data_IF_506501277273
#
_entry.id   IF_506501277273
#
_cell.length_a   1.000
_cell.length_b   1.000
_cell.length_c   1.000
_cell.angle_alpha   90.00
_cell.angle_beta   90.00
_cell.angle_gamma   90.00
#
_symmetry.space_group_name_H-M   'P 1'
#
loop_
_entity.id
_entity.type
_entity.pdbx_description
1 polymer ?
#
# COMPACT_ATOMS: atom_id res chain seq x y z
N UNK A 1 -6.68 -17.71 -17.27
CA UNK A 1 -7.65 -16.53 -16.61
C UNK A 1 -6.96 -16.36 -15.12
N UNK A 2 -7.16 -14.77 -14.92
CA UNK A 2 -6.82 -14.54 -13.85
C UNK A 2 -7.67 -14.62 -12.58
N UNK A 3 -6.85 -15.24 -11.18
CA UNK A 3 -7.78 -16.38 -10.35
C UNK A 3 -7.50 -15.12 -9.00
N UNK A 4 -8.17 -13.61 -9.96
CA UNK A 4 -7.53 -12.58 -8.93
C UNK A 4 -9.62 -12.24 -8.24
N UNK A 5 -9.54 -12.44 -7.02
CA UNK A 5 -10.92 -12.35 -6.18
C UNK A 5 -10.90 -10.40 -5.73
N UNK A 6 -12.11 -9.85 -5.48
CA UNK A 6 -12.20 -8.71 -4.90
C UNK A 6 -13.20 -8.26 -4.31
N UNK A 7 -12.67 -8.66 -2.75
CA UNK A 7 -13.81 -8.15 -1.55
C UNK A 7 -13.62 -6.97 -1.06
N UNK A 8 -14.88 -6.59 -0.79
CA UNK A 8 -14.59 -4.84 0.30
C UNK A 8 -15.24 -5.42 1.85
N UNK A 9 -13.61 -4.81 2.17
CA UNK A 9 -13.99 -4.19 3.84
C UNK A 9 -14.74 -3.35 4.33
N UNK A 10 -14.82 -2.39 3.66
CA UNK A 10 -15.71 -1.57 3.74
C UNK A 10 -16.49 -0.88 2.19
N UNK A 11 -16.94 -0.34 2.33
CA UNK A 11 -17.40 0.31 1.02
C UNK A 11 -17.54 1.88 1.73
N UNK A 12 -17.15 2.93 0.47
CA UNK A 12 -17.02 4.38 0.74
C UNK A 12 -17.91 4.82 -0.26
N UNK A 13 -18.16 6.33 0.14
CA UNK A 13 -19.22 7.09 -0.96
C UNK A 13 -19.03 6.63 -2.64
N UNK A 14 -20.29 6.68 -3.34
CA UNK A 14 -19.45 6.34 -4.91
C UNK A 14 -20.54 7.81 -5.52
N UNK A 15 -20.80 8.82 -4.24
CA UNK A 15 -21.08 9.90 -5.03
C UNK A 15 -20.38 10.90 -5.69
N UNK A 16 -18.85 10.35 -5.72
CA UNK A 16 -17.59 11.35 -6.30
C UNK A 16 -16.89 10.19 -7.27
N UNK A 17 -16.04 11.35 -8.37
CA UNK A 17 -15.39 10.32 -9.09
C UNK A 17 -14.29 9.03 -8.33
N UNK A 18 -13.82 8.36 -8.82
CA UNK A 18 -12.94 7.30 -8.36
C UNK A 18 -11.64 7.80 -7.99
N UNK A 19 -10.91 7.58 -7.06
CA UNK A 19 -9.44 7.81 -6.52
C UNK A 19 -9.09 6.91 -7.26
N UNK A 20 -8.92 5.62 -8.06
CA UNK A 20 -8.41 4.73 -8.83
C UNK A 20 -9.32 3.98 -9.53
N UNK A 21 -9.09 4.12 -11.13
CA UNK A 21 -9.91 3.57 -12.14
C UNK A 21 -9.09 2.67 -12.98
N UNK A 22 -8.77 1.74 -13.09
CA UNK A 22 -8.26 0.57 -14.06
C UNK A 22 -9.34 0.20 -15.19
N UNK A 23 -9.42 0.11 -16.39
CA UNK A 23 -10.07 0.03 -17.62
C UNK A 23 -8.97 -0.93 -18.13
N UNK A 24 -9.53 -2.29 -17.99
CA UNK A 24 -9.24 -3.42 -19.06
C UNK A 24 -7.64 -3.56 -18.95
N UNK A 25 -6.72 -3.33 -18.12
CA UNK A 25 -5.56 -3.65 -17.91
C UNK A 25 -4.83 -5.25 -18.54
N UNK A 26 -4.13 -5.32 -19.16
CA UNK A 26 -3.45 -6.18 -19.48
C UNK A 26 -1.79 -5.97 -18.78
N UNK A 27 -1.53 -6.78 -17.82
CA UNK A 27 -0.01 -6.60 -17.43
C UNK A 27 1.21 -8.15 -18.02
N UNK A 28 2.04 -7.60 -18.51
CA UNK A 28 3.07 -8.51 -19.23
C UNK A 28 4.37 -8.50 -18.38
N UNK A 29 5.17 -9.50 -18.09
CA UNK A 29 6.40 -9.53 -17.32
C UNK A 29 7.35 -10.36 -18.75
N UNK A 30 7.96 -10.08 -19.44
CA UNK A 30 8.91 -10.47 -20.51
C UNK A 30 7.83 -11.04 -21.54
N UNK A 31 7.72 -12.30 -21.96
CA UNK A 31 6.91 -13.12 -22.67
C UNK A 31 5.51 -13.41 -22.23
N UNK A 32 5.25 -13.13 -20.97
CA UNK A 32 3.90 -13.88 -20.49
C UNK A 32 2.94 -13.38 -19.84
N UNK A 33 1.68 -13.29 -20.16
CA UNK A 33 0.49 -12.60 -19.94
C UNK A 33 0.64 -12.64 -18.46
N UNK A 34 0.32 -11.97 -17.27
CA UNK A 34 0.33 -12.34 -15.97
C UNK A 34 -1.14 -11.45 -15.34
N UNK A 35 -1.52 -11.02 -15.17
CA UNK A 35 -2.94 -10.11 -15.56
C UNK A 35 -3.62 -9.59 -17.08
N UNK A 36 -4.56 -9.93 -16.72
CA UNK A 36 -5.50 -9.98 -18.47
C UNK A 36 -6.53 -9.92 -18.12
N UNK A 37 -7.07 -8.52 -18.46
CA UNK A 37 -8.19 -7.48 -18.80
C UNK A 37 -9.46 -7.36 -17.62
N UNK A 38 -8.39 -6.97 -16.76
CA UNK A 38 -8.40 -6.41 -15.22
C UNK A 38 -8.97 -4.91 -15.49
N UNK A 39 -10.08 -4.99 -14.61
CA UNK A 39 -10.95 -3.43 -14.67
C UNK A 39 -11.23 -3.74 -12.96
N UNK A 40 -11.14 -2.38 -12.48
CA UNK A 40 -11.24 -2.04 -10.95
C UNK A 40 -11.60 -0.56 -10.84
N UNK A 41 -12.11 0.01 -9.92
CA UNK A 41 -12.87 1.24 -9.35
C UNK A 41 -12.85 1.44 -7.61
N UNK A 42 -11.59 1.97 -7.71
CA UNK A 42 -11.70 2.34 -6.00
C UNK A 42 -12.36 4.29 -5.58
N UNK A 43 -13.13 3.86 -4.78
CA UNK A 43 -13.61 5.38 -4.10
C UNK A 43 -13.18 5.66 -3.48
N UNK A 44 -13.32 6.94 -2.70
CA UNK A 44 -13.34 7.50 -1.31
C UNK A 44 -14.04 6.65 -0.35
N UNK A 45 -13.20 6.02 0.85
CA UNK A 45 -13.62 5.65 1.78
C UNK A 45 -13.57 3.95 1.56
N UNK A 46 -13.23 3.60 0.24
CA UNK A 46 -12.98 2.26 -0.05
C UNK A 46 -12.06 1.48 0.59
N UNK A 47 -12.19 0.31 1.60
CA UNK A 47 -11.33 -0.92 1.74
C UNK A 47 -11.44 -1.91 1.13
N UNK A 48 -10.69 -2.10 0.32
CA UNK A 48 -10.97 -3.83 -0.55
C UNK A 48 -9.35 -4.46 -0.01
N UNK A 49 -9.87 -5.92 -0.19
CA UNK A 49 -8.87 -7.00 -0.16
C UNK A 49 -8.98 -7.42 -2.09
N UNK A 50 -7.59 -8.07 -2.58
CA UNK A 50 -7.06 -8.60 -3.64
C UNK A 50 -7.05 -9.75 -2.85
N UNK A 51 -7.43 -11.00 -3.32
CA UNK A 51 -7.33 -12.65 -3.12
C UNK A 51 -7.18 -13.46 -4.30
N UNK A 52 -6.53 -14.11 -4.33
CA UNK A 52 -5.81 -15.15 -4.70
C UNK A 52 -5.04 -16.05 -4.57
N UNK A 53 -4.40 -17.34 -5.26
CA UNK A 53 -3.26 -17.94 -4.76
C UNK A 53 -1.89 -17.98 -5.25
N UNK A 54 -0.98 -18.18 -4.56
CA UNK A 54 0.47 -17.83 -5.09
C UNK A 54 0.76 -17.82 -6.33
N UNK A 55 1.28 -16.77 -7.10
CA UNK A 55 1.68 -17.20 -8.81
C UNK A 55 0.40 -16.36 -9.34
N UNK A 56 -0.52 -15.90 -8.86
CA UNK A 56 -1.65 -15.32 -9.35
C UNK A 56 -1.41 -13.97 -10.04
N UNK A 57 -0.59 -13.08 -9.82
CA UNK A 57 -0.34 -11.75 -10.09
C UNK A 57 -0.64 -10.66 -9.55
N UNK A 58 -1.05 -10.96 -7.98
CA UNK A 58 -1.18 -10.07 -7.14
C UNK A 58 -0.36 -9.04 -6.91
N UNK A 59 0.71 -9.43 -6.57
CA UNK A 59 1.71 -8.30 -6.74
C UNK A 59 2.42 -7.63 -7.77
N UNK A 60 2.20 -7.99 -9.08
CA UNK A 60 2.46 -7.89 -10.34
C UNK A 60 1.02 -6.50 -10.53
N UNK A 61 -0.29 -6.77 -10.32
CA UNK A 61 -0.75 -6.02 -10.45
C UNK A 61 -0.76 -4.81 -9.19
N UNK A 62 -0.07 -4.50 -8.18
CA UNK A 62 0.28 -3.57 -7.55
C UNK A 62 1.16 -2.26 -8.29
N UNK A 63 1.99 -3.43 -8.46
CA UNK A 63 3.67 -2.84 -8.98
C UNK A 63 2.88 -2.11 -10.32
N UNK A 64 2.51 -2.66 -11.13
CA UNK A 64 1.51 -2.10 -12.18
C UNK A 64 0.62 -0.84 -11.83
N UNK A 65 0.42 -0.84 -11.18
CA UNK A 65 -0.68 0.31 -11.02
C UNK A 65 0.40 1.63 -9.82
N UNK A 66 1.62 1.30 -9.57
CA UNK A 66 2.43 1.67 -8.97
C UNK A 66 3.41 2.51 -9.58
N UNK A 67 3.57 1.65 -11.30
CA UNK A 67 4.57 1.71 -12.13
C UNK A 67 5.75 1.66 -11.84
N UNK A 68 6.50 0.61 -10.88
CA UNK A 68 7.20 -0.02 -10.73
C UNK A 68 7.28 -1.47 -10.74
N UNK A 69 8.49 -2.32 -10.65
CA UNK A 69 9.17 -3.64 -10.56
C UNK A 69 9.15 -3.87 -12.59
N UNK A 70 9.34 -5.28 -13.26
CA UNK A 70 9.37 -5.43 -14.76
C UNK A 70 8.00 -5.89 -15.34
N UNK A 71 6.98 -5.50 -14.68
CA UNK A 71 5.74 -5.77 -15.70
C UNK A 71 5.00 -4.83 -16.49
N UNK A 72 4.86 -4.60 -17.33
CA UNK A 72 4.49 -3.65 -18.30
C UNK A 72 3.12 -3.64 -18.76
N UNK A 73 2.21 -2.71 -18.34
CA UNK A 73 0.56 -2.42 -18.99
C UNK A 73 0.79 -2.36 -20.35
N UNK A 74 0.52 -3.06 -21.28
CA UNK A 74 0.38 -3.60 -22.92
C UNK A 74 -0.76 -3.46 -23.31
N UNK A 75 -2.09 -3.20 -22.39
CA UNK A 75 -3.08 -2.62 -23.65
C UNK A 75 -3.61 -2.31 -21.73
N UNK A 76 -5.29 -1.32 -22.08
CA UNK A 76 -6.20 -0.91 -20.92
C UNK A 76 -4.92 0.70 -20.60
N UNK A 77 -5.79 1.07 -19.31
CA UNK A 77 -5.60 2.52 -18.82
C UNK A 77 -5.73 2.37 -17.29
N UNK A 78 -4.84 3.24 -16.34
CA UNK A 78 -4.97 3.74 -14.54
C UNK A 78 -4.93 4.72 -14.86
N UNK A 79 -6.45 4.90 -14.12
CA UNK A 79 -6.58 6.65 -13.83
C UNK A 79 -6.55 7.00 -12.41
N UNK A 80 -5.56 7.81 -11.94
CA UNK A 80 -5.49 8.53 -10.39
C UNK A 80 -5.75 9.76 -10.59
N UNK A 81 -7.27 10.00 -9.30
CA UNK A 81 -7.89 10.88 -9.20
C UNK A 81 -8.32 12.05 -10.86
N UNK A 82 -8.39 10.84 -11.60
CA UNK A 82 -9.28 11.22 -13.05
C UNK A 82 -8.18 11.56 -13.99
N UNK A 83 -7.13 11.71 -13.60
CA UNK A 83 -5.60 11.45 -14.14
C UNK A 83 -5.27 10.18 -15.00
N UNK A 84 -5.06 10.14 -16.06
CA UNK A 84 -4.04 9.11 -17.00
C UNK A 84 -2.67 8.88 -16.08
N UNK A 85 -2.30 8.20 -15.63
CA UNK A 85 -1.01 7.95 -15.43
C UNK A 85 -0.64 6.83 -15.93
N UNK A 86 -1.03 5.72 -16.88
CA UNK A 86 -0.49 4.21 -17.47
C UNK A 86 0.53 4.58 -18.07
N UNK A 87 1.53 5.83 -18.47
CA UNK A 87 2.32 5.80 -19.21
C UNK A 87 3.65 6.65 -18.26
N UNK A 88 3.17 7.63 -17.44
CA UNK A 88 3.91 8.41 -16.60
C UNK A 88 4.72 7.57 -15.46
N UNK A 89 6.11 8.24 -15.20
CA UNK A 89 7.41 7.30 -14.44
C UNK A 89 6.67 7.27 -13.09
N UNK A 90 7.13 6.24 -12.38
CA UNK A 90 6.97 5.95 -10.43
C UNK A 90 6.49 7.14 -10.23
N UNK A 91 7.52 8.14 -10.53
CA UNK A 91 7.79 9.06 -8.69
C UNK A 91 6.53 10.26 -9.28
N UNK A 92 6.20 10.24 -10.26
CA UNK A 92 4.77 11.28 -10.77
C UNK A 92 3.43 10.54 -10.41
N UNK A 93 3.10 9.32 -10.12
CA UNK A 93 2.37 8.54 -9.69
C UNK A 93 2.37 8.60 -8.59
N UNK A 94 3.26 8.40 -7.37
CA UNK A 94 3.81 8.32 -6.06
C UNK A 94 3.19 10.05 -5.77
N UNK A 95 3.67 11.00 -6.72
CA UNK A 95 3.10 12.72 -5.83
C UNK A 95 1.62 12.56 -6.70
N UNK A 96 0.77 11.77 -7.62
CA UNK A 96 -0.51 11.32 -7.84
C UNK A 96 -1.17 10.80 -6.75
N UNK A 97 -0.63 10.67 -4.99
CA UNK A 97 -1.47 10.12 -4.34
C UNK A 97 -1.41 8.67 -4.30
N UNK A 98 -0.57 8.05 -4.11
CA UNK A 98 -0.16 6.73 -4.01
C UNK A 98 0.80 6.22 -2.85
N UNK A 99 0.38 5.96 -2.06
CA UNK A 99 1.10 5.65 -0.97
C UNK A 99 1.03 3.89 -1.11
N UNK A 100 2.74 3.08 -1.43
CA UNK A 100 2.86 1.89 -1.79
C UNK A 100 3.85 1.24 -0.36
N UNK A 101 3.05 0.47 -0.02
CA UNK A 101 4.26 -0.69 1.05
C UNK A 101 4.48 -2.03 0.31
N UNK A 102 5.27 -2.47 -0.18
CA UNK A 102 5.50 -3.64 -0.86
C UNK A 102 5.99 -4.54 -0.07
N UNK A 103 6.28 -5.71 -0.59
CA UNK A 103 6.36 -6.76 0.80
C UNK A 103 7.47 -6.63 1.99
N UNK A 104 8.78 -5.79 1.24
CA UNK A 104 10.16 -5.58 1.25
C UNK A 104 9.78 -4.84 2.72
N UNK A 105 10.56 -5.01 4.02
CA UNK A 105 10.30 -4.03 5.13
C UNK A 105 11.48 -2.68 5.08
N UNK A 106 10.67 -1.86 4.47
CA UNK A 106 11.55 -0.73 4.01
C UNK A 106 11.74 0.50 5.52
N UNK A 107 13.05 -0.71 6.22
CA UNK A 107 13.44 0.33 7.22
C UNK A 107 15.09 -0.01 6.91
N UNK A 108 15.40 1.30 7.75
CA UNK A 108 17.32 1.05 7.84
C UNK A 108 17.62 0.76 9.46
N UNK A 109 17.63 -0.35 9.12
CA UNK A 109 17.52 -1.54 10.14
C UNK A 109 19.22 -0.92 11.50
N UNK A 110 20.14 -0.12 11.12
CA UNK A 110 21.40 0.02 11.56
C UNK A 110 20.85 1.50 12.26
N UNK A 111 19.92 1.83 11.84
CA UNK A 111 18.92 3.32 12.82
C UNK A 111 18.03 3.09 13.80
N UNK A 112 18.20 3.75 14.58
CA UNK A 112 17.21 3.75 15.89
C UNK A 112 15.45 3.77 15.43
N UNK A 113 14.64 3.60 15.71
CA UNK A 113 13.29 3.54 15.48
C UNK A 113 12.89 4.99 15.32
N UNK A 114 13.39 5.97 16.23
CA UNK A 114 13.15 7.48 16.14
C UNK A 114 13.83 7.97 14.97
N UNK A 115 14.87 7.88 14.55
CA UNK A 115 15.75 7.68 13.13
C UNK A 115 15.29 7.55 11.86
N UNK A 116 14.99 6.32 11.92
CA UNK A 116 13.35 5.82 11.24
C UNK A 116 12.22 6.70 10.79
N UNK A 117 11.41 7.28 11.96
CA UNK A 117 10.68 7.99 11.85
C UNK A 117 10.85 9.67 11.06
N UNK A 118 12.09 9.87 11.75
CA UNK A 118 12.61 11.17 11.34
C UNK A 118 12.87 11.02 9.95
N UNK A 119 13.39 10.14 9.65
CA UNK A 119 13.82 9.97 8.04
C UNK A 119 12.60 9.96 7.18
N UNK A 120 11.47 9.54 7.67
CA UNK A 120 10.42 9.01 6.72
C UNK A 120 9.35 10.15 7.01
N UNK A 121 8.93 11.00 8.47
CA UNK A 121 8.12 11.75 8.47
C UNK A 121 8.18 13.23 8.96
N UNK A 122 10.15 13.30 9.04
CA UNK A 122 10.28 14.54 9.27
C UNK A 122 10.46 14.73 10.78
N UNK A 123 10.94 15.52 11.68
CA UNK A 123 11.35 16.14 13.12
C UNK A 123 9.74 15.49 13.69
N UNK A 124 8.26 15.85 13.42
CA UNK A 124 7.44 15.09 14.30
C UNK A 124 7.38 13.78 14.07
N UNK A 125 7.97 12.75 13.35
CA UNK A 125 8.00 11.80 13.66
C UNK A 125 7.56 10.59 14.48
N UNK A 126 8.25 11.24 15.64
CA UNK A 126 7.98 10.50 16.86
C UNK A 126 6.47 10.73 17.41
N UNK A 127 5.93 11.85 17.18
CA UNK A 127 5.29 12.80 17.87
C UNK A 127 4.07 11.70 17.07
N UNK A 128 4.14 11.67 15.79
CA UNK A 128 2.61 11.22 14.96
C UNK A 128 2.54 9.84 15.07
N UNK A 129 3.79 8.89 15.87
CA UNK A 129 3.72 7.68 16.26
C UNK A 129 3.14 7.77 17.63
N UNK A 130 3.33 8.68 18.69
CA UNK A 130 2.34 8.62 19.90
C UNK A 130 0.95 8.91 19.57
N UNK A 131 0.87 10.04 18.73
CA UNK A 131 -0.92 10.44 18.30
C UNK A 131 -1.43 9.69 17.84
N UNK A 132 -0.57 8.96 16.82
CA UNK A 132 -1.64 8.20 15.40
C UNK A 132 -1.58 6.95 15.25
N UNK A 133 -0.74 6.41 16.20
CA UNK A 133 -0.50 4.76 16.49
C UNK A 133 -0.67 4.55 17.49
N UNK A 134 -0.80 5.22 18.77
CA UNK A 134 -0.99 4.90 20.33
C UNK A 134 -0.59 3.54 20.80
N UNK A 135 -1.62 2.30 19.79
CA UNK A 135 -1.28 0.68 20.34
C UNK A 135 -0.23 0.50 20.08
N UNK A 136 0.87 0.90 19.57
CA UNK A 136 2.06 0.63 19.17
C UNK A 136 3.68 1.37 19.83
N UNK A 137 2.65 2.33 21.04
CA UNK A 137 3.94 3.14 21.19
C UNK A 137 4.52 2.08 22.20
N UNK A 138 4.70 0.86 23.01
CA UNK A 138 4.54 0.15 23.64
C UNK A 138 6.26 -1.19 22.84
N UNK A 139 5.16 -1.03 21.58
CA UNK A 139 6.38 -1.97 20.09
C UNK A 139 7.67 -1.29 19.57
N UNK A 140 7.43 0.05 20.07
CA UNK A 140 8.33 0.77 19.35
C UNK A 140 9.03 1.83 19.81
N UNK A 141 10.02 1.45 20.52
CA UNK A 141 10.61 2.10 21.62
C UNK A 141 11.20 3.14 20.73
N UNK A 142 11.40 4.41 20.75
CA UNK A 142 12.06 5.45 19.91
C UNK A 142 13.99 5.05 19.97
N UNK A 143 14.10 4.49 21.29
CA UNK A 143 15.60 4.49 21.02
C UNK A 143 16.44 3.08 20.82
N UNK A 144 15.58 2.24 20.59
CA UNK A 144 15.52 0.64 20.48
C UNK A 144 16.04 0.42 18.75
N UNK A 145 17.16 0.02 18.32
CA UNK A 145 17.58 0.06 16.81
C UNK A 145 17.15 -0.91 15.97
N UNK A 146 16.48 -0.88 15.31
CA UNK A 146 15.59 -1.09 13.86
C UNK A 146 15.65 -2.71 14.29
N UNK A 147 16.80 -2.73 13.53
CA UNK A 147 17.24 -4.31 13.63
C UNK A 147 17.05 -5.32 14.44
N UNK A 148 17.14 -4.62 15.50
CA UNK A 148 17.19 -5.36 16.55
C UNK A 148 15.40 -6.11 17.02
N UNK A 149 14.70 -5.27 16.93
CA UNK A 149 12.70 -5.02 16.44
C UNK A 149 12.59 -6.95 15.97
N UNK A 150 11.76 -7.54 16.70
CA UNK A 150 11.00 -8.72 15.98
C UNK A 150 10.32 -8.03 14.61
N UNK A 151 9.95 -9.18 13.42
CA UNK A 151 9.26 -9.22 12.32
C UNK A 151 7.84 -8.78 12.70
N UNK A 152 7.79 -8.11 13.52
CA UNK A 152 6.21 -7.92 13.69
C UNK A 152 6.30 -6.01 13.83
N UNK A 153 6.95 -6.36 14.83
CA UNK A 153 7.53 -5.04 15.13
C UNK A 153 8.29 -3.96 13.82
N UNK A 154 8.83 -4.68 12.77
CA UNK A 154 9.76 -4.36 12.10
C UNK A 154 8.49 -4.10 11.11
N UNK A 155 7.55 -4.47 10.88
CA UNK A 155 6.09 -4.24 9.96
C UNK A 155 5.26 -3.14 10.15
N UNK A 156 5.19 -3.51 12.22
CA UNK A 156 4.46 -1.90 12.43
C UNK A 156 4.98 -0.46 12.36
N UNK A 157 6.74 -0.73 12.42
CA UNK A 157 7.49 0.39 11.85
C UNK A 157 7.25 1.05 10.54
N UNK A 158 7.25 0.26 9.87
CA UNK A 158 7.24 0.34 8.21
C UNK A 158 5.45 1.01 7.68
N UNK A 159 4.89 0.63 8.35
CA UNK A 159 3.16 1.01 8.18
C UNK A 159 3.39 2.33 9.32
N UNK A 160 3.68 2.50 10.48
CA UNK A 160 3.97 4.21 10.87
C UNK A 160 4.50 5.29 9.82
N UNK A 161 5.76 4.72 9.39
CA UNK A 161 6.23 5.19 8.21
C UNK A 161 5.85 5.70 6.95
N UNK A 162 5.21 4.63 6.62
CA UNK A 162 4.30 4.73 5.68
C UNK A 162 3.19 5.91 5.36
N UNK A 163 2.60 5.89 6.57
CA UNK A 163 1.17 5.67 6.73
C UNK A 163 1.21 7.09 7.76
N UNK A 164 1.97 7.84 8.16
CA UNK A 164 1.97 8.85 9.13
C UNK A 164 1.49 10.35 8.41
N UNK A 165 1.91 10.18 7.02
CA UNK A 165 1.55 11.93 6.49
C UNK A 165 0.31 11.34 5.38
N UNK A 166 -0.41 10.55 5.47
CA UNK A 166 -1.79 9.93 4.81
C UNK A 166 -2.59 11.30 4.88
N UNK A 167 -3.04 11.59 3.57
CA UNK A 167 -4.25 12.27 3.42
C UNK A 167 -5.20 12.22 3.11
N UNK A 168 -6.42 12.25 3.13
CA UNK A 168 -8.15 11.89 2.53
C UNK A 168 -7.94 11.21 0.91
N UNK A 169 -6.95 11.69 0.33
CA UNK A 169 -7.02 11.58 -1.37
C UNK A 169 -5.90 10.37 -1.32
N UNK A 170 -5.51 10.27 -0.75
CA UNK A 170 -4.15 9.22 -1.08
C UNK A 170 -5.35 7.76 -1.03
N UNK A 171 -4.38 7.08 -2.02
CA UNK A 171 -4.29 5.30 -2.43
C UNK A 171 -3.21 4.64 -1.35
N UNK A 172 -3.76 3.75 -0.37
CA UNK A 172 -2.96 3.31 0.32
C UNK A 172 -3.03 1.61 -0.07
N UNK A 173 -1.90 0.94 -1.08
CA UNK A 173 -1.36 -0.39 -1.30
C UNK A 173 -0.90 -1.06 -0.27
N UNK A 174 -1.25 -1.85 0.53
CA UNK A 174 -0.34 -2.64 1.12
C UNK A 174 -0.11 -4.29 0.73
N UNK A 175 1.02 -4.80 0.09
CA UNK A 175 1.17 -6.18 -0.25
C UNK A 175 1.65 -7.15 1.27
N UNK A 176 0.62 -7.77 1.94
CA UNK A 176 0.46 -8.78 2.61
C UNK A 176 0.88 -8.18 4.40
N UNK A 177 0.04 -7.11 4.70
CA UNK A 177 0.50 -6.17 5.32
C UNK A 177 -0.17 -7.15 6.84
N UNK A 178 -0.56 -7.64 6.43
CA UNK A 178 -0.73 -8.78 8.27
C UNK A 178 -0.19 -10.16 8.36
N UNK A 179 0.31 -10.02 7.74
CA UNK A 179 1.36 -11.55 8.22
C UNK A 179 2.54 -11.17 8.73
N UNK A 180 2.45 -12.08 9.99
CA UNK A 180 3.28 -12.24 11.26
C UNK A 180 3.31 -10.51 12.38
N UNK A 181 1.79 -9.61 11.69
CA UNK A 181 1.34 -9.10 12.86
C UNK A 181 0.57 -9.12 13.43
N UNK A 182 0.73 -9.77 14.88
CA UNK A 182 -0.50 -10.44 15.91
C UNK A 182 -1.23 -8.99 16.80
N UNK A 183 -2.60 -9.21 17.01
CA UNK A 183 -3.47 -8.07 17.67
C UNK A 183 -4.13 -6.81 16.25
N UNK A 184 -4.72 -6.01 16.67
CA UNK A 184 -6.00 -4.95 16.42
C UNK A 184 -4.83 -4.42 15.32
N UNK A 185 -5.31 -4.27 14.03
CA UNK A 185 -4.56 -3.19 13.29
C UNK A 185 -4.73 -2.07 13.62
N UNK A 186 -4.26 -0.55 13.49
CA UNK A 186 -4.20 0.62 14.43
C UNK A 186 -5.28 1.32 13.41
N UNK A 187 -6.33 2.06 14.97
CA UNK A 187 -7.78 2.35 14.21
C UNK A 187 -7.25 3.68 12.83
N UNK A 188 -6.35 4.20 12.60
CA UNK A 188 -5.82 4.30 11.61
C UNK A 188 -6.11 4.00 10.14
N UNK A 189 -6.16 2.94 10.17
CA UNK A 189 -6.37 2.33 9.47
C UNK A 189 -7.36 2.07 8.87
N UNK A 190 -8.57 2.28 9.66
CA UNK A 190 -10.02 2.56 9.40
C UNK A 190 -10.66 3.49 8.46
N UNK A 191 -9.54 4.62 8.59
CA UNK A 191 -10.11 5.75 7.82
C UNK A 191 -9.11 5.82 6.35
N UNK A 192 -8.80 5.07 5.77
CA UNK A 192 -7.69 5.47 4.85
C UNK A 192 -8.60 4.68 3.29
N UNK A 193 -8.43 5.47 2.60
CA UNK A 193 -8.76 4.51 1.10
C UNK A 193 -7.49 3.56 0.59
N UNK A 194 -7.72 2.09 1.20
CA UNK A 194 -6.88 0.57 1.01
C UNK A 194 -7.20 0.08 0.37
N UNK A 195 -6.08 -0.29 -0.60
CA UNK A 195 -5.83 -1.50 -1.55
C UNK A 195 -5.28 -2.30 -0.48
N UNK A 196 -5.58 -3.98 -0.13
CA UNK A 196 -4.67 -4.68 0.37
C UNK A 196 -4.65 -5.91 -0.25
N UNK A 197 -3.51 -6.57 -0.63
CA UNK A 197 -3.20 -7.96 -0.87
C UNK A 197 -3.15 -9.35 0.35
N UNK A 198 -4.09 -10.03 0.49
CA UNK A 198 -3.40 -11.11 0.92
C UNK A 198 -3.69 -12.55 0.65
N UNK A 199 -2.94 -13.15 1.31
CA UNK A 199 -3.18 -15.04 1.08
C UNK A 199 -4.65 -15.19 2.01
N UNK A 200 -5.55 -16.28 0.95
CA UNK A 200 -7.02 -15.87 1.85
C UNK A 200 -7.18 -16.00 3.16
#
# INVERSE_FOLDING_TARGET
>A
MSQLSISYLKEGSKSTEPLLEICGITVKQGAVSIINNFSFSLYKGDQVKITGPNGSGKTTLLNAIAGIGDGEIVSGDVFINGKIVTEEPTYKRVHNSIIYMTQLNNIFSNLTVKDNLIMALGPMGPEILYNEFPEWNNDLKLNKIAGQLSGGQIKKLALVMSLGRYQSEQIVMLDEPTAGLQGKLPNMLEHVNLIMITHD
#
